data_IF_594609281263
#
_entry.id   IF_594609281263
#
_cell.length_a   1.000
_cell.length_b   1.000
_cell.length_c   1.000
_cell.angle_alpha   90.00
_cell.angle_beta   90.00
_cell.angle_gamma   90.00
#
_symmetry.space_group_name_H-M   'P 1'
#
loop_
_entity.id
_entity.type
_entity.pdbx_description
1 polymer ?
#
# COMPACT_ATOMS: atom_id res chain seq x y z
N UNK A 1 1.81 -13.66 -13.20
CA UNK A 1 3.00 -12.56 -13.08
C UNK A 1 4.07 -12.61 -14.31
N UNK A 2 5.26 -13.50 -14.00
CA UNK A 2 6.53 -13.54 -14.77
C UNK A 2 6.21 -14.14 -16.19
N UNK A 3 5.29 -15.08 -16.60
CA UNK A 3 4.76 -15.46 -17.75
C UNK A 3 4.31 -14.35 -18.52
N UNK A 4 3.82 -13.06 -18.13
CA UNK A 4 3.46 -12.23 -18.72
C UNK A 4 4.63 -11.45 -19.55
N UNK A 5 5.57 -11.93 -19.32
CA UNK A 5 7.14 -10.98 -19.64
C UNK A 5 7.04 -9.78 -19.43
N UNK A 6 6.65 -9.15 -17.76
CA UNK A 6 6.62 -7.80 -18.16
C UNK A 6 8.02 -7.14 -18.39
N UNK A 7 8.11 -6.45 -18.96
CA UNK A 7 10.00 -4.84 -18.32
C UNK A 7 9.74 -4.55 -17.15
N UNK A 8 8.80 -4.64 -16.29
CA UNK A 8 8.70 -3.53 -15.02
C UNK A 8 7.83 -4.27 -14.24
N UNK A 9 7.90 -4.70 -13.08
CA UNK A 9 6.72 -5.22 -12.47
C UNK A 9 7.03 -5.14 -10.83
N UNK A 10 6.10 -4.01 -10.52
CA UNK A 10 5.80 -3.28 -9.33
C UNK A 10 5.81 -4.46 -7.90
N UNK A 11 6.08 -4.32 -6.79
CA UNK A 11 5.87 -5.27 -5.72
C UNK A 11 5.23 -4.69 -4.36
N UNK A 12 3.75 -4.43 -4.18
CA UNK A 12 3.91 -3.79 -2.86
C UNK A 12 2.53 -5.46 -2.46
N UNK A 13 3.50 -5.39 -1.09
CA UNK A 13 3.19 -6.43 -0.31
C UNK A 13 3.15 -6.48 1.28
N UNK A 14 2.90 -7.58 2.05
CA UNK A 14 3.86 -7.16 3.37
C UNK A 14 2.92 -6.37 4.47
N UNK A 15 1.71 -5.36 3.94
CA UNK A 15 1.15 -4.61 4.81
C UNK A 15 -0.11 -5.24 5.14
N UNK A 16 -0.88 -6.21 4.65
CA UNK A 16 -1.86 -7.17 5.44
C UNK A 16 -0.86 -8.16 6.40
N UNK A 17 0.09 -8.85 6.40
CA UNK A 17 0.91 -9.56 7.17
C UNK A 17 1.79 -8.64 8.57
N UNK A 18 1.50 -7.57 7.98
CA UNK A 18 1.77 -6.66 9.04
C UNK A 18 0.91 -5.79 10.40
N UNK A 19 -0.11 -6.28 9.56
CA UNK A 19 -1.72 -6.04 10.23
C UNK A 19 -1.80 -7.18 10.95
N UNK A 20 -1.50 -8.26 10.74
CA UNK A 20 -2.26 -9.53 11.86
C UNK A 20 -1.35 -9.76 13.11
N UNK A 21 -1.90 -10.37 13.99
CA UNK A 21 -1.49 -10.81 15.80
C UNK A 21 -0.54 -11.91 14.97
N UNK A 22 0.74 -11.32 15.77
CA UNK A 22 1.79 -12.64 16.10
C UNK A 22 3.23 -12.45 14.64
N UNK A 23 2.37 -11.62 13.62
CA UNK A 23 3.29 -11.00 12.67
C UNK A 23 5.13 -11.06 12.53
N UNK A 24 5.46 -12.11 11.84
CA UNK A 24 7.09 -12.03 12.09
C UNK A 24 7.49 -11.65 10.91
N UNK A 25 8.10 -10.49 11.03
CA UNK A 25 8.78 -9.51 10.26
C UNK A 25 9.75 -9.74 9.15
N UNK A 26 10.79 -10.58 9.80
CA UNK A 26 11.47 -11.72 9.30
C UNK A 26 11.22 -12.38 8.20
N UNK A 27 10.24 -13.07 8.56
CA UNK A 27 9.91 -14.04 7.84
C UNK A 27 9.32 -13.10 6.65
N UNK A 28 8.29 -11.69 6.46
CA UNK A 28 7.62 -11.45 5.49
C UNK A 28 8.98 -10.62 4.50
N UNK A 29 9.77 -10.01 5.20
CA UNK A 29 11.01 -9.63 4.59
C UNK A 29 11.91 -10.93 3.52
N UNK A 30 11.92 -11.83 4.39
CA UNK A 30 12.77 -13.37 3.62
C UNK A 30 11.65 -13.90 2.26
N UNK A 31 10.38 -13.88 2.47
CA UNK A 31 9.48 -13.78 1.35
C UNK A 31 9.22 -12.95 -0.12
N UNK A 32 9.70 -11.80 0.71
CA UNK A 32 9.71 -10.51 -0.01
C UNK A 32 10.90 -10.52 -1.17
N UNK A 33 11.92 -10.40 -0.39
CA UNK A 33 13.40 -10.73 -1.32
C UNK A 33 13.32 -11.79 -2.25
N UNK A 34 12.95 -13.01 -1.71
CA UNK A 34 12.36 -14.54 -2.51
C UNK A 34 11.87 -14.14 -3.59
N UNK A 35 10.58 -13.29 -3.58
CA UNK A 35 9.89 -13.11 -4.64
C UNK A 35 10.41 -12.14 -5.87
N UNK A 36 11.27 -10.52 -5.16
CA UNK A 36 12.19 -10.26 -6.11
C UNK A 36 13.37 -10.79 -6.50
N UNK A 37 14.20 -11.61 -6.16
CA UNK A 37 15.32 -12.40 -6.81
C UNK A 37 14.51 -12.81 -7.69
N UNK A 38 13.15 -13.42 -7.50
CA UNK A 38 12.35 -14.38 -8.98
C UNK A 38 12.30 -13.42 -10.15
N UNK A 39 11.87 -12.53 -9.92
CA UNK A 39 12.05 -11.24 -10.72
C UNK A 39 12.94 -10.94 -11.31
N UNK A 40 13.96 -10.75 -10.74
CA UNK A 40 15.23 -10.37 -11.23
C UNK A 40 15.49 -11.24 -11.95
N UNK A 41 15.38 -12.76 -11.47
CA UNK A 41 15.85 -13.73 -12.56
C UNK A 41 15.27 -14.47 -13.80
N UNK A 42 13.92 -13.35 -13.90
CA UNK A 42 13.31 -13.62 -15.17
C UNK A 42 14.01 -12.71 -16.21
N UNK A 43 14.47 -11.40 -16.09
CA UNK A 43 15.25 -10.72 -16.62
C UNK A 43 14.23 -9.39 -17.05
N UNK A 44 13.05 -9.57 -15.41
CA UNK A 44 11.86 -8.11 -15.38
C UNK A 44 12.37 -7.11 -14.64
N UNK A 45 12.24 -6.23 -14.49
CA UNK A 45 12.76 -4.73 -13.24
C UNK A 45 11.50 -5.09 -12.32
N UNK A 46 12.13 -5.62 -11.02
CA UNK A 46 11.78 -5.17 -10.33
C UNK A 46 11.61 -3.59 -9.78
N UNK A 47 10.36 -3.27 -8.94
CA UNK A 47 9.89 -2.39 -8.09
C UNK A 47 9.42 -2.09 -6.99
N UNK A 48 10.34 -2.27 -6.16
CA UNK A 48 9.44 -2.39 -4.45
C UNK A 48 8.56 -1.04 -4.28
N UNK A 49 7.45 -1.17 -3.53
CA UNK A 49 6.75 -0.10 -2.86
C UNK A 49 6.27 -0.48 -1.44
N UNK A 50 7.00 0.37 -0.22
CA UNK A 50 6.14 0.85 0.56
C UNK A 50 4.99 1.35 0.80
N UNK A 51 3.49 0.80 1.02
CA UNK A 51 2.72 1.35 1.02
C UNK A 51 2.55 2.62 1.64
N UNK A 52 1.37 3.35 1.44
CA UNK A 52 1.01 4.76 2.13
C UNK A 52 0.87 3.77 3.98
N UNK A 53 1.20 5.10 4.71
CA UNK A 53 1.32 5.22 6.22
C UNK A 53 -0.25 5.17 7.11
N UNK A 54 -1.33 4.69 7.31
CA UNK A 54 -2.55 4.92 7.67
C UNK A 54 -2.94 5.00 9.02
N UNK A 55 -1.71 5.07 10.04
CA UNK A 55 -1.51 5.33 11.30
C UNK A 55 -2.65 6.12 12.04
N UNK A 56 -2.28 7.12 11.65
CA UNK A 56 -3.16 8.05 11.91
C UNK A 56 -4.84 7.94 12.90
N UNK A 57 -5.23 7.45 11.10
CA UNK A 57 -6.84 6.74 10.82
C UNK A 57 -6.84 5.52 12.13
N UNK A 58 -6.63 4.74 11.94
CA UNK A 58 -6.68 3.41 12.51
C UNK A 58 -6.84 3.21 14.25
N UNK A 59 -7.53 2.53 14.32
CA UNK A 59 -7.34 2.17 15.86
C UNK A 59 -5.66 1.28 16.26
N UNK A 60 -5.14 1.61 17.34
CA UNK A 60 -4.09 1.26 17.64
C UNK A 60 -2.92 1.64 16.76
N UNK A 61 -3.16 2.50 16.13
CA UNK A 61 -1.90 3.11 15.33
C UNK A 61 -0.52 3.20 15.42
N UNK A 62 -0.52 3.69 16.78
CA UNK A 62 1.19 3.74 16.87
C UNK A 62 1.96 2.06 17.01
N UNK A 63 1.30 1.14 17.38
CA UNK A 63 1.77 -0.24 16.75
C UNK A 63 1.54 -0.70 15.83
N UNK A 64 0.81 -0.25 14.68
CA UNK A 64 0.96 0.16 13.28
C UNK A 64 2.19 0.14 12.91
N UNK A 65 2.29 1.61 13.16
CA UNK A 65 3.30 2.25 12.85
C UNK A 65 5.00 1.90 12.65
N UNK A 66 5.01 1.34 14.84
CA UNK A 66 6.42 0.48 14.91
C UNK A 66 6.76 -0.89 14.02
N UNK A 67 5.52 -1.32 13.62
CA UNK A 67 5.84 -3.04 12.68
C UNK A 67 6.08 -1.97 11.31
N UNK A 68 5.23 -1.31 10.87
CA UNK A 68 5.54 -0.80 9.63
C UNK A 68 7.07 0.17 9.21
N UNK A 69 7.32 0.56 10.50
CA UNK A 69 8.76 1.35 10.20
C UNK A 69 9.85 0.34 10.15
N UNK A 70 9.37 -1.01 10.72
CA UNK A 70 10.19 -2.09 11.19
C UNK A 70 10.27 -2.64 9.78
N UNK A 71 9.06 -2.80 9.13
CA UNK A 71 9.14 -3.59 7.50
C UNK A 71 9.79 -2.15 6.88
N UNK A 72 9.51 -1.83 6.68
CA UNK A 72 10.05 -0.63 5.81
C UNK A 72 11.88 -0.17 5.65
N UNK A 73 11.87 -0.34 6.59
CA UNK A 73 13.44 -0.42 7.13
C UNK A 73 14.39 -1.49 6.36
N UNK A 74 13.51 -2.96 6.87
CA UNK A 74 14.33 -4.08 6.02
C UNK A 74 14.11 -4.49 4.87
N UNK A 75 12.92 -3.65 4.24
CA UNK A 75 12.52 -3.53 2.98
C UNK A 75 13.58 -2.73 1.90
N UNK A 76 13.68 -1.73 2.69
CA UNK A 76 15.25 -1.26 2.09
C UNK A 76 16.06 -1.66 2.14
N UNK A 77 16.59 -1.73 3.07
CA UNK A 77 17.77 -2.73 2.98
C UNK A 77 18.11 -3.96 1.98
N UNK A 78 16.64 -4.79 1.98
CA UNK A 78 16.87 -5.85 0.84
C UNK A 78 16.88 -4.79 -0.59
N UNK A 79 16.09 -3.86 -0.88
CA UNK A 79 16.31 -3.23 -2.08
C UNK A 79 17.38 -3.08 -2.73
N UNK A 80 18.21 -2.68 -1.38
CA UNK A 80 19.24 -2.19 -1.71
C UNK A 80 20.67 -3.11 -1.99
N UNK A 81 20.78 -3.91 -1.22
CA UNK A 81 21.04 -5.32 -1.58
C UNK A 81 20.89 -5.86 -2.66
N UNK A 82 19.63 -5.84 -3.10
CA UNK A 82 19.69 -6.36 -4.47
C UNK A 82 19.81 -5.26 -5.85
N UNK A 83 20.08 -4.14 -5.50
CA UNK A 83 20.48 -3.28 -6.25
C UNK A 83 18.93 -2.59 -6.82
N UNK A 84 17.67 -2.62 -6.36
CA UNK A 84 16.45 -2.73 -7.18
C UNK A 84 15.97 -1.02 -6.63
N UNK A 85 15.05 -0.32 -7.77
CA UNK A 85 14.45 0.93 -6.74
C UNK A 85 13.55 0.48 -5.86
N UNK A 86 12.92 1.51 -4.95
CA UNK A 86 12.42 1.11 -3.91
C UNK A 86 11.35 2.48 -4.01
N UNK A 87 10.38 2.60 -3.94
CA UNK A 87 9.29 3.97 -3.48
C UNK A 87 8.49 4.02 -2.44
N UNK A 88 9.33 4.41 -1.50
CA UNK A 88 8.48 4.57 0.07
C UNK A 88 7.47 5.69 -0.12
N UNK A 89 6.40 5.33 0.16
CA UNK A 89 5.32 5.90 0.72
C UNK A 89 4.88 5.97 1.99
N UNK A 90 5.38 4.70 2.76
CA UNK A 90 5.15 4.94 4.50
C UNK A 90 5.47 6.34 4.89
N UNK A 91 6.60 6.46 4.55
CA UNK A 91 7.88 8.01 4.94
C UNK A 91 6.80 8.81 4.78
N UNK A 92 6.03 9.20 3.59
CA UNK A 92 5.64 9.99 2.57
C UNK A 92 4.53 11.13 3.83
N UNK A 93 5.27 12.21 4.37
CA UNK A 93 4.19 13.04 5.81
C UNK A 93 3.50 13.35 5.19
N UNK A 94 2.84 13.61 3.57
CA UNK A 94 1.38 14.30 3.35
C UNK A 94 0.44 13.33 3.37
N UNK A 95 1.13 11.70 2.48
CA UNK A 95 0.23 10.84 2.98
C UNK A 95 -0.05 10.13 4.06
N UNK A 96 0.59 10.54 4.64
CA UNK A 96 -0.13 10.62 6.04
C UNK A 96 -1.29 11.03 7.00
N UNK A 97 -1.95 11.97 6.34
CA UNK A 97 -2.90 13.37 6.34
C UNK A 97 -3.85 12.48 6.14
N UNK A 98 -4.95 13.04 6.71
CA UNK A 98 -6.53 12.63 6.66
C UNK A 98 -7.15 12.78 5.47
N UNK A 99 -6.95 13.86 4.81
CA UNK A 99 -7.45 14.26 3.14
C UNK A 99 -7.20 13.05 2.04
N UNK A 100 -5.60 12.57 2.19
CA UNK A 100 -5.64 11.54 1.56
C UNK A 100 -5.92 10.22 1.63
N UNK A 101 -7.09 9.83 2.37
CA UNK A 101 -7.94 8.71 3.01
C UNK A 101 -9.43 8.83 2.71
N UNK A 102 -9.43 7.78 2.49
CA UNK A 102 -11.41 7.43 2.19
C UNK A 102 -11.92 7.34 3.49
N UNK A 103 -13.06 7.06 3.90
CA UNK A 103 -14.22 7.95 4.74
C UNK A 103 -13.57 6.56 5.91
N UNK A 104 -13.21 5.01 5.33
CA UNK A 104 -12.71 3.89 6.23
C UNK A 104 -11.33 4.02 6.58
N UNK A 105 -10.86 5.46 6.32
CA UNK A 105 -9.34 5.34 7.14
C UNK A 105 -8.31 4.93 6.92
N UNK A 106 -8.43 3.54 6.03
CA UNK A 106 -7.49 2.53 5.50
C UNK A 106 -7.29 2.64 4.28
N UNK A 107 -8.15 2.53 3.55
CA UNK A 107 -7.91 2.93 1.69
C UNK A 107 -7.70 4.02 1.38
N UNK A 108 -6.85 4.79 0.50
CA UNK A 108 -6.56 6.13 -0.43
C UNK A 108 -7.86 6.62 -0.86
N UNK A 109 -7.96 7.71 -0.59
CA UNK A 109 -8.80 8.61 -1.77
C UNK A 109 -7.78 8.98 -3.08
N UNK A 110 -8.76 8.94 -3.97
CA UNK A 110 -8.07 9.57 -5.59
C UNK A 110 -7.00 10.06 -5.39
N UNK A 111 -6.74 11.26 -4.04
CA UNK A 111 -5.75 11.84 -4.49
C UNK A 111 -4.82 11.42 -3.49
N UNK A 112 -5.07 10.64 -2.80
CA UNK A 112 -3.93 9.76 -2.39
C UNK A 112 -2.77 8.67 -2.84
N UNK A 113 -4.23 8.57 -4.25
CA UNK A 113 -3.45 7.51 -5.30
C UNK A 113 -2.76 8.54 -6.26
N UNK A 114 -3.26 9.45 -6.92
CA UNK A 114 -2.32 10.12 -7.24
C UNK A 114 -1.08 10.28 -7.04
N UNK A 115 -1.06 10.97 -5.48
CA UNK A 115 0.14 11.14 -4.91
C UNK A 115 1.15 9.77 -4.61
N UNK A 116 0.73 9.08 -4.57
CA UNK A 116 1.57 7.40 -4.38
C UNK A 116 1.44 7.10 -6.30
N UNK A 117 1.20 7.26 -7.56
CA UNK A 117 1.10 7.23 -8.20
C UNK A 117 2.27 7.98 -8.99
N UNK A 118 2.34 9.34 -8.54
CA UNK A 118 3.70 10.79 -8.66
C UNK A 118 4.85 10.13 -8.00
N UNK A 119 4.60 9.28 -6.86
CA UNK A 119 6.55 8.94 -6.06
C UNK A 119 6.63 7.91 -6.80
N UNK A 120 5.78 7.10 -7.27
CA UNK A 120 6.31 5.72 -8.34
C UNK A 120 7.12 6.34 -9.41
N UNK A 121 6.09 7.22 -10.30
CA UNK A 121 6.94 8.19 -11.07
C UNK A 121 7.89 8.56 -11.28
N UNK A 122 8.10 9.27 -9.76
CA UNK A 122 9.37 10.25 -9.47
C UNK A 122 10.46 9.01 -9.21
N UNK A 123 10.28 8.38 -8.39
CA UNK A 123 11.14 7.02 -8.30
C UNK A 123 11.57 6.37 -9.09
N UNK A 124 10.88 5.96 -10.65
CA UNK A 124 11.21 5.67 -11.99
C UNK A 124 11.83 6.75 -12.81
N UNK A 125 11.77 8.31 -12.20
CA UNK A 125 12.42 9.66 -13.17
C UNK A 125 11.78 9.52 -13.76
N UNK A 126 10.86 10.16 -14.23
CA UNK A 126 9.54 10.46 -14.69
C UNK A 126 8.87 11.22 -14.02
N UNK A 127 8.39 12.76 -15.18
CA UNK A 127 7.45 13.59 -14.13
C UNK A 127 6.10 12.77 -14.30
N UNK A 128 5.62 13.52 -13.21
CA UNK A 128 3.63 12.69 -13.25
C UNK A 128 2.94 14.06 -14.08
N UNK A 129 1.94 13.55 -14.79
CA UNK A 129 1.00 14.26 -15.16
C UNK A 129 0.69 15.68 -14.47
N UNK A 130 0.67 16.75 -15.49
CA UNK A 130 0.19 17.90 -14.54
C UNK A 130 -0.96 18.26 -14.54
N UNK A 131 -2.24 18.03 -14.88
CA UNK A 131 -3.51 17.38 -15.07
C UNK A 131 -4.00 16.37 -13.25
N UNK A 132 -3.11 15.99 -12.77
CA UNK A 132 -3.15 15.00 -11.85
C UNK A 132 -3.36 15.97 -10.07
N UNK A 133 -4.42 15.88 -9.87
CA UNK A 133 -4.45 16.35 -8.26
C UNK A 133 -3.66 15.54 -7.33
N UNK A 134 -2.56 16.41 -6.45
CA UNK A 134 -1.98 15.40 -5.69
C UNK A 134 -1.87 16.35 -4.48
N UNK A 135 -2.47 17.16 -4.22
CA UNK A 135 -2.63 18.18 -3.32
C UNK A 135 -4.72 18.48 -2.64
N UNK A 136 -4.62 18.03 -1.34
CA UNK A 136 -6.27 18.04 -0.81
C UNK A 136 -6.02 18.55 0.16
N UNK A 137 -7.07 20.06 0.47
CA UNK A 137 -7.22 20.50 1.58
C UNK A 137 -7.49 19.84 3.16
N UNK A 138 -6.60 20.24 3.80
CA UNK A 138 -6.45 19.34 5.45
C UNK A 138 -8.10 19.55 5.99
N UNK A 139 -8.16 17.93 6.19
CA UNK A 139 -9.36 17.90 6.95
C UNK A 139 -9.06 18.14 8.48
N UNK A 140 -10.11 18.59 9.17
CA UNK A 140 -10.02 18.78 10.84
C UNK A 140 -9.86 17.55 11.32
N UNK A 141 -9.64 17.35 12.98
CA UNK A 141 -9.78 15.97 13.30
C UNK A 141 -11.05 15.65 13.86
N UNK A 142 -11.55 14.35 13.32
CA UNK A 142 -12.70 13.95 13.76
C UNK A 142 -13.55 14.16 15.31
N UNK A 143 -14.28 14.52 15.34
CA UNK A 143 -15.44 14.69 16.70
C UNK A 143 -15.38 13.07 16.96
N UNK A 144 -16.08 13.21 18.17
CA UNK A 144 -16.47 12.04 19.02
C UNK A 144 -17.71 11.34 18.42
N UNK A 145 -18.36 12.01 17.65
CA UNK A 145 -19.87 11.70 17.01
C UNK A 145 -19.06 10.61 15.68
N UNK A 146 -18.65 11.53 15.21
CA UNK A 146 -17.61 10.61 13.76
C UNK A 146 -16.85 9.63 14.39
N UNK A 147 -16.00 9.34 15.46
CA UNK A 147 -15.57 8.20 16.14
C UNK A 147 -16.35 7.02 15.77
N UNK A 148 -17.79 7.44 16.82
CA UNK A 148 -18.87 6.46 16.79
C UNK A 148 -19.29 6.20 15.50
N UNK A 149 -19.99 6.69 14.86
CA UNK A 149 -19.62 6.73 13.26
C UNK A 149 -18.87 5.58 12.66
N UNK A 150 -17.46 6.38 12.89
CA UNK A 150 -16.30 5.49 11.54
C UNK A 150 -16.49 3.84 12.49
N UNK A 151 -16.86 3.66 13.96
CA UNK A 151 -16.69 2.80 14.64
C UNK A 151 -17.64 1.57 14.49
N UNK A 152 -18.64 2.22 14.64
CA UNK A 152 -20.40 1.06 13.40
C UNK A 152 -20.02 0.81 12.09
N UNK A 153 -19.80 1.91 11.49
CA UNK A 153 -19.37 1.22 10.41
C UNK A 153 -18.50 0.68 9.28
N UNK A 154 -17.21 0.74 10.08
CA UNK A 154 -15.67 0.29 9.47
C UNK A 154 -15.42 -0.76 9.95
N UNK A 155 -15.57 -0.89 11.40
CA UNK A 155 -14.55 -1.23 12.39
C UNK A 155 -15.22 -2.27 12.78
N UNK A 156 -16.39 -1.98 13.12
CA UNK A 156 -17.62 -3.69 13.93
C UNK A 156 -17.85 -4.75 12.71
N UNK A 157 -18.07 -4.14 11.89
CA UNK A 157 -18.28 -5.25 10.00
C UNK A 157 -16.62 -6.02 10.16
N UNK A 158 -15.87 -5.42 10.55
CA UNK A 158 -14.06 -6.04 10.22
C UNK A 158 -13.83 -7.13 11.44
N UNK A 159 -14.47 -6.39 12.22
CA UNK A 159 -14.27 -7.24 13.93
C UNK A 159 -15.13 -8.50 13.72
N UNK A 160 -16.50 -8.32 13.06
CA UNK A 160 -17.56 -9.32 12.80
C UNK A 160 -16.63 -10.67 11.96
N UNK A 161 -16.32 -9.44 10.66
CA UNK A 161 -15.61 -10.19 9.27
C UNK A 161 -14.49 -11.51 10.32
N UNK A 162 -13.65 -10.75 10.68
CA UNK A 162 -12.32 -11.27 11.47
C UNK A 162 -12.89 -12.53 12.48
N UNK A 163 -13.23 -12.56 13.51
CA UNK A 163 -14.25 -14.04 13.97
C UNK A 163 -14.94 -14.62 13.50
N UNK A 164 -15.40 -14.68 12.32
CA UNK A 164 -16.27 -15.44 11.20
C UNK A 164 -14.81 -16.19 10.29
N UNK A 165 -13.63 -15.71 9.94
CA UNK A 165 -12.65 -16.21 9.30
C UNK A 165 -13.19 -15.51 7.81
N UNK A 166 -13.79 -15.08 7.67
CA UNK A 166 -14.07 -14.50 6.32
C UNK A 166 -13.43 -12.93 6.10
N UNK A 167 -12.85 -13.23 4.65
CA UNK A 167 -12.03 -12.19 4.23
C UNK A 167 -12.95 -10.77 3.13
N UNK A 168 -12.40 -9.63 2.88
CA UNK A 168 -13.20 -9.06 2.09
C UNK A 168 -13.23 -9.47 0.75
N UNK A 169 -12.44 -10.49 0.30
CA UNK A 169 -12.27 -10.60 -0.90
C UNK A 169 -12.75 -12.09 -1.28
N UNK A 170 -13.61 -12.51 0.06
CA UNK A 170 -14.18 -13.87 -0.24
C UNK A 170 -15.41 -13.75 -1.55
N UNK A 171 -15.36 -14.65 -2.53
CA UNK A 171 -16.41 -14.96 -3.45
C UNK A 171 -16.05 -13.36 -4.49
N UNK A 172 -15.17 -12.61 -4.36
CA UNK A 172 -14.93 -11.69 -5.47
C UNK A 172 -14.51 -12.35 -6.23
N UNK A 173 -15.11 -12.37 -7.77
CA UNK A 173 -14.16 -12.64 -9.05
C UNK A 173 -13.56 -11.53 -9.35
N UNK A 174 -12.15 -11.97 -10.32
CA UNK A 174 -11.13 -10.50 -10.81
C UNK A 174 -12.07 -9.65 -11.41
N UNK A 175 -11.41 -9.00 -11.43
CA UNK A 175 -12.47 -7.15 -12.26
C UNK A 175 -11.96 -7.82 -13.91
N UNK A 176 -10.28 -7.98 -13.88
CA UNK A 176 -10.04 -8.24 -14.85
C UNK A 176 -9.47 -9.65 -14.97
N UNK A 177 -10.53 -10.62 -15.41
CA UNK A 177 -9.70 -12.24 -15.37
C UNK A 177 -8.85 -12.40 -16.83
N UNK A 178 -9.07 -11.67 -17.75
CA UNK A 178 -8.17 -11.58 -18.87
C UNK A 178 -7.71 -10.35 -19.05
N UNK A 179 -6.63 -10.24 -20.06
CA UNK A 179 -5.73 -9.61 -20.26
C UNK A 179 -6.86 -8.03 -20.84
N UNK A 180 -5.98 -6.82 -20.83
CA UNK A 180 -6.76 -5.72 -20.89
C UNK A 180 -5.99 -4.91 -21.22
N UNK A 181 -5.86 -4.14 -22.71
CA UNK A 181 -4.75 -2.96 -22.87
C UNK A 181 -5.47 -1.87 -22.47
N UNK A 182 -5.09 -1.58 -21.86
CA UNK A 182 -4.68 0.02 -21.49
C UNK A 182 -3.92 1.60 -21.96
N UNK A 183 -4.70 2.01 -23.26
CA UNK A 183 -4.11 2.86 -24.08
C UNK A 183 -3.25 4.07 -22.98
N UNK A 184 -2.11 4.31 -23.06
CA UNK A 184 -1.93 5.66 -22.45
C UNK A 184 -2.48 6.73 -22.57
N UNK A 185 -2.33 7.81 -21.75
CA UNK A 185 -3.57 9.26 -22.20
C UNK A 185 -2.22 9.93 -22.83
N UNK A 186 -2.19 10.18 -24.31
CA UNK A 186 -1.32 10.98 -24.88
C UNK A 186 -0.78 12.44 -24.67
#
# INVERSE_FOLDING_TARGET
ALALEPTLLSFNGGGNDMLRPGTDIPWVVGETERALRRVIDSGTEPLLLAGANPTIGIPRGEHVKTKGDALTIAATAVADELGIRMCDNWSDPVLARREYWSLDRLHLAPVGHHRVASNVLRTLGHERPSDWVIDADPKPAPSRRDQLRYTREHVLPWIGRRLTGRSSGDGRSPKHPEWVWVEPRG
#
